data_IF_920486242166
#
_entry.id   IF_920486242166
#
_cell.length_a   1.000
_cell.length_b   1.000
_cell.length_c   1.000
_cell.angle_alpha   90.00
_cell.angle_beta   90.00
_cell.angle_gamma   90.00
#
_symmetry.space_group_name_H-M   'P 1'
#
loop_
_entity.id
_entity.type
_entity.pdbx_description
1 polymer ?
#
# COMPACT_ATOMS: atom_id res chain seq x y z
N UNK A 1 -22.36 -9.58 15.11
CA UNK A 1 -23.33 -8.16 15.47
C UNK A 1 -22.36 -7.19 14.77
N UNK A 2 -22.73 -6.89 13.24
CA UNK A 2 -24.13 -6.89 12.57
C UNK A 2 -24.73 -5.46 13.08
N UNK A 3 -24.96 -4.72 12.32
CA UNK A 3 -26.48 -4.03 12.09
C UNK A 3 -26.10 -2.23 12.75
N UNK A 4 -25.47 -1.27 11.70
CA UNK A 4 -25.63 0.14 12.13
C UNK A 4 -26.30 0.53 10.52
N UNK A 5 -26.60 -0.28 9.71
CA UNK A 5 -27.07 0.58 8.30
C UNK A 5 -28.62 0.47 8.22
N UNK A 6 -29.70 0.73 9.19
CA UNK A 6 -31.36 1.01 8.59
C UNK A 6 -31.98 1.83 9.72
N UNK A 7 -31.80 3.01 9.60
CA UNK A 7 -32.89 3.51 10.07
C UNK A 7 -33.10 4.98 9.16
N UNK A 8 -33.22 5.23 8.72
CA UNK A 8 -33.91 6.48 7.74
C UNK A 8 -34.45 6.29 6.16
N UNK A 9 -35.33 5.40 6.68
CA UNK A 9 -36.52 4.45 5.54
C UNK A 9 -37.75 5.64 5.63
N UNK A 10 -38.35 6.35 6.60
CA UNK A 10 -39.64 6.71 6.51
C UNK A 10 -39.85 8.23 5.26
N UNK A 11 -38.55 8.60 5.10
CA UNK A 11 -38.70 9.98 4.34
C UNK A 11 -39.08 10.00 3.08
N UNK A 12 -38.36 8.43 2.50
CA UNK A 12 -38.35 8.31 0.98
C UNK A 12 -39.58 7.76 0.17
N UNK A 13 -40.60 7.33 1.31
CA UNK A 13 -42.06 6.50 0.77
C UNK A 13 -43.00 8.06 0.79
N UNK A 14 -42.52 9.06 1.27
CA UNK A 14 -43.55 9.83 1.53
C UNK A 14 -43.73 10.46 0.50
N UNK A 15 -42.67 11.10 -0.19
CA UNK A 15 -41.69 11.61 -1.56
C UNK A 15 -42.47 10.83 -2.89
N UNK A 16 -42.75 9.67 -2.86
CA UNK A 16 -43.37 8.56 -3.87
C UNK A 16 -44.80 8.61 -4.33
N UNK A 17 -45.10 8.65 -2.89
CA UNK A 17 -46.80 8.89 -2.90
C UNK A 17 -47.26 10.22 -4.03
N UNK A 18 -46.53 11.36 -3.51
CA UNK A 18 -46.70 12.50 -4.39
C UNK A 18 -46.04 12.65 -5.75
N UNK A 19 -45.47 11.76 -6.14
CA UNK A 19 -45.05 11.95 -6.73
C UNK A 19 -46.29 10.91 -8.31
N UNK A 20 -46.37 10.05 -7.37
CA UNK A 20 -47.57 9.12 -8.30
C UNK A 20 -48.85 9.84 -8.46
N UNK A 21 -48.93 10.92 -8.08
CA UNK A 21 -50.53 11.92 -8.39
C UNK A 21 -50.34 12.40 -9.54
N UNK A 22 -48.91 13.29 -9.98
CA UNK A 22 -48.38 13.92 -11.26
C UNK A 22 -48.12 12.69 -12.07
N UNK A 23 -48.34 11.16 -12.18
CA UNK A 23 -47.98 10.18 -13.40
C UNK A 23 -49.28 10.06 -14.22
N UNK A 24 -49.80 10.98 -14.70
CA UNK A 24 -50.45 11.24 -15.69
C UNK A 24 -49.90 11.81 -17.60
N UNK A 25 -48.84 11.82 -16.78
CA UNK A 25 -48.42 12.34 -19.13
C UNK A 25 -47.38 11.90 -19.25
N UNK A 26 -47.01 11.44 -20.34
CA UNK A 26 -45.55 10.43 -20.70
C UNK A 26 -44.57 11.10 -20.42
N UNK A 27 -44.36 12.14 -20.59
CA UNK A 27 -43.61 12.99 -19.84
C UNK A 27 -42.28 12.53 -18.60
N UNK A 28 -43.26 12.51 -17.47
CA UNK A 28 -43.15 11.95 -16.48
C UNK A 28 -42.96 10.72 -16.45
N UNK A 29 -42.89 9.93 -17.18
CA UNK A 29 -42.39 7.89 -17.10
C UNK A 29 -41.25 8.59 -18.03
N UNK A 30 -40.80 9.71 -18.66
CA UNK A 30 -39.43 9.57 -19.90
C UNK A 30 -38.40 10.45 -18.79
N UNK A 31 -38.94 10.87 -17.94
CA UNK A 31 -37.83 10.94 -16.74
C UNK A 31 -37.83 10.13 -15.58
N UNK A 32 -38.89 9.78 -15.47
CA UNK A 32 -38.31 8.40 -14.14
C UNK A 32 -37.26 7.40 -15.46
N UNK A 33 -37.89 7.09 -16.15
CA UNK A 33 -36.96 5.94 -17.05
C UNK A 33 -35.30 6.43 -17.22
N UNK A 34 -35.71 7.67 -17.51
CA UNK A 34 -33.68 8.28 -17.46
C UNK A 34 -33.58 8.16 -16.32
N UNK A 35 -33.76 8.65 -15.22
CA UNK A 35 -33.37 8.99 -13.77
C UNK A 35 -33.43 7.31 -12.89
N UNK A 36 -33.81 6.23 -13.41
CA UNK A 36 -33.48 4.60 -13.36
C UNK A 36 -32.27 4.77 -14.30
N UNK A 37 -32.22 4.64 -15.71
CA UNK A 37 -30.77 4.51 -16.43
C UNK A 37 -29.45 5.07 -15.88
N UNK A 38 -29.95 6.23 -15.59
CA UNK A 38 -28.81 7.00 -14.95
C UNK A 38 -28.27 6.32 -13.27
N UNK A 39 -29.22 5.97 -12.66
CA UNK A 39 -28.95 5.02 -10.98
C UNK A 39 -28.44 4.36 -11.67
N UNK A 40 -28.94 3.30 -12.91
CA UNK A 40 -28.31 1.96 -13.58
C UNK A 40 -26.98 1.92 -14.08
N UNK A 41 -26.81 3.10 -14.73
CA UNK A 41 -25.42 3.18 -15.18
C UNK A 41 -24.15 3.69 -13.88
N UNK A 42 -24.81 4.66 -12.82
CA UNK A 42 -23.81 4.71 -11.94
C UNK A 42 -23.33 3.17 -11.02
N UNK A 43 -24.85 2.36 -11.09
CA UNK A 43 -24.66 1.06 -10.00
C UNK A 43 -24.00 0.18 -10.63
N UNK A 44 -23.52 0.17 -12.37
CA UNK A 44 -22.82 -0.33 -12.81
C UNK A 44 -21.49 -0.23 -12.82
N UNK A 45 -21.05 1.10 -13.24
CA UNK A 45 -19.59 1.71 -13.23
C UNK A 45 -19.02 1.50 -11.18
N UNK A 46 -19.97 1.78 -10.51
CA UNK A 46 -19.41 1.95 -8.71
C UNK A 46 -18.78 -0.01 -8.30
N UNK A 47 -18.50 -0.27 -9.07
CA UNK A 47 -17.77 -1.57 -8.61
C UNK A 47 -16.35 -1.66 -8.63
N UNK A 48 -16.28 -0.01 -9.46
CA UNK A 48 -14.42 0.27 -9.48
C UNK A 48 -14.20 1.89 -8.72
N UNK A 49 -15.78 2.49 -8.49
CA UNK A 49 -15.52 3.83 -7.61
C UNK A 49 -15.82 4.28 -6.48
N UNK A 50 -16.52 3.33 -5.68
CA UNK A 50 -17.07 2.89 -4.54
C UNK A 50 -15.85 2.41 -3.73
N UNK A 51 -15.47 1.64 -4.34
CA UNK A 51 -14.08 1.36 -3.27
C UNK A 51 -13.02 2.09 -3.91
N UNK A 52 -13.00 3.61 -4.39
CA UNK A 52 -12.39 4.27 -4.34
C UNK A 52 -12.25 5.47 -3.65
N UNK A 53 -13.48 5.77 -2.90
CA UNK A 53 -13.99 6.76 -2.39
C UNK A 53 -13.19 7.19 -0.85
N UNK A 54 -13.29 6.11 0.16
CA UNK A 54 -13.05 5.71 1.56
C UNK A 54 -11.95 4.56 1.50
N UNK A 55 -11.00 4.64 0.35
CA UNK A 55 -9.84 4.16 0.15
C UNK A 55 -8.43 5.18 0.10
N UNK A 56 -7.79 5.57 0.70
CA UNK A 56 -6.68 6.52 0.93
C UNK A 56 -6.35 7.36 -0.42
N UNK A 57 -7.16 8.76 -0.21
CA UNK A 57 -6.07 9.49 -1.05
C UNK A 57 -5.33 10.31 0.22
N UNK A 58 -4.21 9.13 -0.45
CA UNK A 58 -2.67 9.80 -0.69
C UNK A 58 -2.44 9.26 -1.56
N UNK A 59 -1.31 9.92 -2.07
CA UNK A 59 -0.58 9.51 -3.43
C UNK A 59 0.29 8.77 -3.35
N UNK A 60 -0.09 7.68 -2.85
CA UNK A 60 1.13 6.49 -1.98
C UNK A 60 1.09 5.96 -3.93
N UNK A 61 1.80 6.45 -4.51
CA UNK A 61 2.45 5.54 -5.42
C UNK A 61 2.56 4.14 -4.54
N UNK A 62 1.98 2.86 -4.97
CA UNK A 62 2.57 1.44 -4.21
C UNK A 62 4.05 1.59 -5.00
N UNK A 63 5.12 2.39 -4.78
CA UNK A 63 6.01 1.66 -5.02
C UNK A 63 5.98 0.22 -4.39
N UNK A 64 5.95 -0.79 -4.69
CA UNK A 64 6.03 -2.09 -4.33
C UNK A 64 8.24 -1.99 -4.28
N UNK A 65 8.44 -1.81 -3.25
CA UNK A 65 9.57 -1.62 -3.33
C UNK A 65 10.34 -2.98 -3.47
N UNK A 66 11.14 -2.45 -4.61
CA UNK A 66 11.71 -4.23 -5.16
C UNK A 66 12.91 -4.28 -4.17
N UNK A 67 12.82 -5.78 -3.38
CA UNK A 67 14.02 -5.97 -3.18
C UNK A 67 15.26 -6.19 -3.01
N UNK A 68 15.40 -6.16 -4.77
CA UNK A 68 16.66 -6.01 -4.83
C UNK A 68 17.35 -4.24 -4.95
N UNK A 69 16.26 -3.26 -4.86
CA UNK A 69 16.98 -1.64 -5.06
C UNK A 69 16.87 -1.73 -3.66
N UNK A 70 15.95 -2.21 -2.80
CA UNK A 70 15.54 -1.26 -1.35
C UNK A 70 15.17 -2.06 -0.76
N UNK A 71 14.36 -1.36 1.05
CA UNK A 71 14.33 -1.90 1.73
C UNK A 71 13.22 -0.89 2.08
N UNK A 72 11.89 -1.81 3.04
CA UNK A 72 11.12 -0.72 3.35
C UNK A 72 11.64 -0.28 4.99
N UNK A 73 11.09 0.84 5.05
CA UNK A 73 10.93 1.68 6.32
C UNK A 73 9.75 2.57 6.33
N UNK A 74 8.63 2.59 7.21
CA UNK A 74 8.32 3.67 7.44
C UNK A 74 7.33 3.90 6.20
N UNK A 75 6.82 2.96 5.46
CA UNK A 75 5.60 2.67 4.31
C UNK A 75 6.45 3.29 3.24
N UNK A 76 7.99 3.42 3.34
CA UNK A 76 8.67 4.36 1.93
C UNK A 76 9.57 3.69 1.83
N UNK A 77 9.84 4.05 0.37
CA UNK A 77 11.36 2.75 -0.41
C UNK A 77 13.02 2.75 0.80
N UNK A 78 13.40 3.01 1.23
CA UNK A 78 14.61 3.13 2.04
C UNK A 78 16.07 2.60 0.35
N UNK A 79 17.01 3.23 -0.19
CA UNK A 79 18.13 2.64 -0.48
C UNK A 79 18.87 1.83 0.77
N UNK A 80 19.44 0.37 0.02
CA UNK A 80 20.10 -0.49 0.63
C UNK A 80 21.94 0.25 1.08
N UNK A 81 22.34 0.17 1.96
CA UNK A 81 23.80 0.11 2.68
C UNK A 81 24.58 -0.73 2.04
N UNK A 82 25.60 -0.32 1.40
CA UNK A 82 26.81 -1.37 0.77
C UNK A 82 27.17 -2.41 1.51
N UNK A 83 27.59 -3.79 1.53
CA UNK A 83 28.04 -4.25 2.36
C UNK A 83 29.87 -4.22 3.02
N UNK A 84 29.52 -4.81 4.01
CA UNK A 84 30.70 -3.83 4.70
C UNK A 84 29.97 -2.98 5.80
N UNK A 85 28.79 -2.49 5.52
CA UNK A 85 27.99 -1.12 6.67
C UNK A 85 26.58 -1.73 6.86
N UNK A 86 26.24 -1.18 8.06
CA UNK A 86 24.70 -1.28 8.61
C UNK A 86 23.96 0.13 8.58
N UNK A 87 22.83 0.16 8.54
CA UNK A 87 21.84 1.74 8.66
C UNK A 87 22.13 1.94 10.18
N UNK A 88 22.28 3.20 9.89
CA UNK A 88 22.35 4.30 11.63
C UNK A 88 21.11 4.88 11.62
N UNK A 89 21.11 5.87 10.44
CA UNK A 89 19.63 6.26 10.55
C UNK A 89 18.98 5.79 9.35
N UNK A 90 17.90 5.81 9.06
CA UNK A 90 17.06 5.40 8.00
C UNK A 90 16.76 6.79 6.97
N UNK A 91 16.50 6.08 6.24
CA UNK A 91 15.42 7.56 4.96
C UNK A 91 14.83 8.38 5.47
N UNK A 92 14.76 9.74 5.52
CA UNK A 92 13.60 10.49 5.61
C UNK A 92 12.83 10.94 3.93
N UNK A 93 13.20 10.31 2.89
CA UNK A 93 12.59 10.31 2.05
C UNK A 93 12.82 9.16 1.10
N UNK A 94 11.26 8.93 -0.10
CA UNK A 94 11.68 7.94 -0.46
C UNK A 94 12.58 7.71 -1.51
N UNK A 95 13.28 6.33 -1.99
CA UNK A 95 14.25 6.34 -3.09
C UNK A 95 15.55 7.18 -2.53
N UNK A 96 15.58 7.69 -1.21
CA UNK A 96 16.97 7.94 -0.39
C UNK A 96 17.58 6.91 0.00
N UNK A 97 19.35 7.28 0.56
CA UNK A 97 20.12 6.26 1.18
C UNK A 97 20.03 6.76 2.72
N UNK A 98 19.73 6.13 3.30
CA UNK A 98 19.92 6.31 4.89
C UNK A 98 21.57 6.62 5.29
N UNK A 99 21.81 7.07 6.71
CA UNK A 99 22.91 7.20 7.47
C UNK A 99 23.84 6.23 7.47
N UNK A 100 24.50 5.44 6.94
CA UNK A 100 25.21 3.86 7.02
C UNK A 100 26.88 4.17 7.36
N UNK A 101 27.09 3.11 8.64
CA UNK A 101 28.30 3.06 9.10
C UNK A 101 29.09 1.91 8.71
N UNK A 102 30.42 1.82 9.22
CA UNK A 102 30.94 0.79 9.08
C UNK A 102 30.93 -0.34 10.00
N UNK A 103 30.78 -1.43 9.93
CA UNK A 103 30.73 -2.74 10.57
C UNK A 103 32.50 -2.57 11.86
N UNK A 104 31.50 -2.91 12.55
CA UNK A 104 32.42 -3.11 13.70
C UNK A 104 33.77 -4.43 13.35
N UNK A 105 34.44 -4.69 14.64
CA UNK A 105 35.78 -6.15 14.48
C UNK A 105 34.74 -7.30 15.14
N UNK A 106 34.84 -8.23 14.63
CA UNK A 106 33.95 -9.57 15.02
C UNK A 106 32.18 -8.99 13.93
N UNK A 107 32.23 -8.26 13.38
CA UNK A 107 31.00 -8.39 12.57
C UNK A 107 30.84 -7.72 11.14
N UNK A 108 30.17 -7.96 10.91
CA UNK A 108 30.26 -8.45 9.05
C UNK A 108 28.46 -8.23 8.15
N UNK A 109 28.58 -7.27 6.94
CA UNK A 109 27.60 -7.47 5.94
C UNK A 109 27.97 -8.16 4.48
N UNK A 110 27.98 -9.49 4.22
CA UNK A 110 28.15 -9.70 3.09
C UNK A 110 27.27 -8.86 1.60
N UNK A 111 25.92 -8.22 1.65
CA UNK A 111 25.85 -8.01 0.72
C UNK A 111 25.14 -6.49 1.06
N UNK A 112 24.18 -5.61 -0.01
CA UNK A 112 23.63 -4.32 0.27
C UNK A 112 22.59 -5.13 1.08
N UNK A 113 22.62 -4.44 1.77
CA UNK A 113 21.79 -4.60 3.16
C UNK A 113 20.14 -2.93 4.15
N UNK A 114 19.59 -3.57 4.17
CA UNK A 114 18.82 -2.35 5.46
C UNK A 114 18.49 -2.47 6.82
N UNK A 115 19.86 -3.42 7.26
CA UNK A 115 20.07 -3.84 8.70
C UNK A 115 20.42 -2.80 9.51
N UNK A 116 19.72 -2.92 10.75
CA UNK A 116 20.24 -2.02 11.74
C UNK A 116 21.21 -2.02 12.69
N UNK A 117 21.87 -2.86 12.27
CA UNK A 117 23.16 -3.87 13.24
C UNK A 117 23.74 -4.92 11.85
N UNK A 118 24.84 -4.79 12.38
CA UNK A 118 25.72 -6.00 11.51
C UNK A 118 25.35 -7.52 12.04
N UNK A 119 25.86 -8.12 11.27
CA UNK A 119 25.89 -10.07 11.56
C UNK A 119 27.28 -10.66 12.26
N UNK A 120 27.04 -11.16 13.35
CA UNK A 120 28.20 -11.82 14.57
C UNK A 120 29.01 -12.85 13.56
N UNK A 121 30.46 -12.29 13.36
CA UNK A 121 31.48 -13.64 12.91
C UNK A 121 31.35 -14.75 13.67
N UNK A 122 30.91 -15.87 12.97
CA UNK A 122 31.10 -17.18 13.40
C UNK A 122 32.53 -17.57 13.54
N UNK A 123 33.42 -17.58 14.84
CA UNK A 123 35.08 -18.44 14.64
C UNK A 123 34.94 -19.98 14.67
N UNK A 124 35.09 -20.10 13.07
CA UNK A 124 35.59 -21.57 12.80
C UNK A 124 36.52 -21.98 13.74
N UNK A 125 35.80 -23.22 13.86
CA UNK A 125 36.73 -24.71 14.93
C UNK A 125 38.03 -24.52 14.18
N UNK A 126 38.95 -24.73 15.26
CA UNK A 126 39.89 -24.50 14.60
C UNK A 126 40.75 -25.87 14.05
N UNK A 127 40.36 -26.61 13.00
CA UNK A 127 40.28 -27.42 12.24
C UNK A 127 40.04 -27.59 10.71
N UNK A 128 39.19 -26.81 10.38
CA UNK A 128 38.73 -26.17 8.97
C UNK A 128 39.31 -24.74 8.77
N UNK A 129 40.44 -24.94 7.63
CA UNK A 129 41.17 -24.03 7.00
C UNK A 129 39.86 -23.03 6.62
N UNK A 130 39.88 -21.52 6.84
CA UNK A 130 39.38 -20.94 5.75
C UNK A 130 39.22 -21.12 4.68
N UNK A 131 38.22 -21.89 3.85
CA UNK A 131 38.92 -21.71 2.44
C UNK A 131 37.84 -20.45 2.33
N UNK A 132 38.66 -19.44 1.96
CA UNK A 132 37.64 -18.04 1.28
C UNK A 132 37.84 -18.73 0.10
N UNK A 133 36.82 -19.09 -0.52
CA UNK A 133 36.38 -19.70 -1.85
C UNK A 133 36.20 -17.89 -2.38
N UNK A 134 37.06 -17.12 -2.54
CA UNK A 134 36.93 -16.31 -3.90
C UNK A 134 36.56 -17.37 -5.44
N UNK A 135 35.08 -17.23 -5.40
CA UNK A 135 34.41 -17.96 -6.51
C UNK A 135 33.45 -16.62 -6.68
N UNK A 136 34.16 -15.54 -7.08
CA UNK A 136 32.76 -14.85 -8.52
C UNK A 136 33.92 -14.66 -9.24
N UNK A 137 34.21 -15.36 -10.38
CA UNK A 137 34.24 -15.24 -12.50
C UNK A 137 33.46 -13.79 -12.42
#
# INVERSE_FOLDING_TARGET
>A
ASDACLDDFPHILSSFSAFLDVMANRVTLYIFFQIMLIVWIDLACSSRLYRGTLGRARGARDVSCRESLGYTHDDMCCLKCPAGTYVKDHCMETFQRGSCEPCGFDTYTEHDNGLNQCLWCTKCRSGRSMLFSILSN
#
